data_IF_925072975514
#
_entry.id   IF_925072975514
#
_cell.length_a   1.000
_cell.length_b   1.000
_cell.length_c   1.000
_cell.angle_alpha   90.00
_cell.angle_beta   90.00
_cell.angle_gamma   90.00
#
_symmetry.space_group_name_H-M   'P 1'
#
loop_
_entity.id
_entity.type
_entity.pdbx_description
1 polymer ?
#
# COMPACT_ATOMS: atom_id res chain seq x y z
N UNK A 1 7.29 3.97 -1.18
CA UNK A 1 7.63 2.76 0.20
C UNK A 1 6.39 2.13 -0.49
N UNK A 2 6.41 0.85 -0.09
CA UNK A 2 5.12 -0.13 -0.31
C UNK A 2 4.85 -0.49 1.03
N UNK A 3 3.33 -1.65 0.56
CA UNK A 3 2.80 -1.78 1.54
C UNK A 3 2.65 -3.10 2.33
N UNK A 4 3.68 -3.67 2.03
CA UNK A 4 4.25 -5.11 2.76
C UNK A 4 4.59 -5.58 4.02
N UNK A 5 3.94 -4.77 4.49
CA UNK A 5 4.02 -4.90 5.85
C UNK A 5 3.25 -5.79 7.02
N UNK A 6 2.43 -6.14 6.48
CA UNK A 6 1.66 -7.54 7.38
C UNK A 6 1.00 -6.96 8.32
N UNK A 7 1.09 -6.05 8.91
CA UNK A 7 0.59 -5.22 10.04
C UNK A 7 -0.34 -3.49 10.13
N UNK A 8 -1.21 -3.91 10.43
CA UNK A 8 -1.76 -2.48 10.01
C UNK A 8 -1.47 -1.30 11.34
N UNK A 9 -0.68 -1.22 12.43
CA UNK A 9 -0.08 0.00 12.70
C UNK A 9 0.81 0.34 12.46
N UNK A 10 1.28 -0.61 11.61
CA UNK A 10 2.81 -0.36 10.61
C UNK A 10 2.51 0.51 9.57
N UNK A 11 1.72 -0.09 9.13
CA UNK A 11 0.89 0.73 7.32
C UNK A 11 0.89 2.25 7.86
N UNK A 12 -0.30 2.27 8.92
CA UNK A 12 -0.62 3.98 9.21
C UNK A 12 0.17 4.57 9.90
N UNK A 13 1.60 3.83 10.87
CA UNK A 13 3.03 4.54 10.94
C UNK A 13 3.53 5.22 9.84
N UNK A 14 3.34 4.07 8.97
CA UNK A 14 4.01 4.29 7.63
C UNK A 14 3.76 5.29 6.92
N UNK A 15 2.17 6.31 6.84
CA UNK A 15 1.40 6.68 6.07
C UNK A 15 1.81 7.93 6.74
N UNK A 16 1.83 7.95 8.27
CA UNK A 16 1.57 9.38 8.78
C UNK A 16 2.94 10.17 8.93
N UNK A 17 4.19 8.92 8.37
CA UNK A 17 5.91 9.30 8.54
C UNK A 17 5.83 9.69 6.80
N UNK A 18 5.32 9.21 5.43
CA UNK A 18 5.81 9.75 4.56
C UNK A 18 4.55 10.05 3.79
N UNK A 19 3.52 10.47 4.48
CA UNK A 19 2.26 10.55 3.33
C UNK A 19 1.54 10.07 2.27
N UNK A 20 0.40 9.59 2.28
CA UNK A 20 -0.04 8.64 1.31
C UNK A 20 0.39 8.64 -0.12
N UNK A 21 0.67 9.87 -1.09
CA UNK A 21 1.21 10.47 -2.13
C UNK A 21 2.69 9.75 -2.11
N UNK A 22 3.21 9.09 -0.75
CA UNK A 22 4.91 8.44 -1.43
C UNK A 22 4.56 6.81 -1.19
N UNK A 23 3.08 5.85 -0.82
CA UNK A 23 2.93 5.04 -0.76
C UNK A 23 2.70 3.93 -1.95
N UNK A 24 2.85 3.02 -2.05
CA UNK A 24 2.61 2.44 -3.66
C UNK A 24 2.17 0.80 -3.13
N UNK A 25 1.41 -0.02 -4.04
CA UNK A 25 1.08 -1.39 -3.85
C UNK A 25 2.75 -1.98 -3.78
N UNK A 26 2.65 -2.82 -2.94
CA UNK A 26 3.69 -3.88 -3.29
C UNK A 26 2.47 -5.22 -2.66
N UNK A 27 3.36 -6.46 -3.35
CA UNK A 27 2.47 -7.86 -3.13
C UNK A 27 3.84 -9.03 -2.59
N UNK A 28 5.34 -8.84 -3.23
CA UNK A 28 5.98 -9.79 -3.10
C UNK A 28 5.45 -11.01 -4.16
N UNK A 29 4.46 -10.90 -4.59
CA UNK A 29 3.97 -12.75 -5.12
C UNK A 29 4.76 -13.09 -6.04
N UNK A 30 5.28 -14.17 -6.68
CA UNK A 30 4.48 -15.64 -5.77
C UNK A 30 5.61 -15.66 -4.73
N UNK A 31 6.68 -14.81 -3.79
CA UNK A 31 7.48 -15.56 -3.16
C UNK A 31 7.31 -14.98 -1.67
N UNK A 32 7.71 -15.49 -0.85
CA UNK A 32 7.16 -14.99 0.80
C UNK A 32 8.08 -13.94 0.98
N UNK A 33 7.82 -12.85 1.72
CA UNK A 33 7.24 -12.95 2.37
C UNK A 33 5.44 -12.57 2.32
N UNK A 34 5.29 -12.31 0.63
CA UNK A 34 4.42 -12.10 0.30
C UNK A 34 2.90 -11.87 0.20
N UNK A 35 1.96 -10.99 0.03
CA UNK A 35 0.63 -10.90 0.60
C UNK A 35 -0.09 -11.15 -0.84
N UNK A 36 -0.94 -12.14 -0.53
CA UNK A 36 -2.14 -12.61 -1.66
C UNK A 36 -3.32 -11.29 -1.81
N UNK A 37 -3.74 -10.96 -0.69
CA UNK A 37 -4.81 -10.27 -0.53
C UNK A 37 -4.70 -8.47 -0.12
N UNK A 38 -3.74 -8.37 -0.97
CA UNK A 38 -3.07 -6.73 -0.42
C UNK A 38 -4.44 -5.60 0.03
N UNK A 39 -5.62 -5.79 -1.37
CA UNK A 39 -6.23 -4.24 -0.97
C UNK A 39 -7.15 -4.79 0.48
N UNK A 40 -7.09 -6.14 0.86
CA UNK A 40 -7.90 -6.57 2.32
C UNK A 40 -6.82 -5.93 3.21
N UNK A 41 -5.90 -6.59 3.11
CA UNK A 41 -4.60 -6.13 3.76
C UNK A 41 -5.11 -4.08 3.89
N UNK A 42 -5.03 -3.67 3.40
CA UNK A 42 -4.87 -2.22 3.40
C UNK A 42 -6.80 -1.79 3.84
N UNK A 43 -7.50 -2.27 3.62
CA UNK A 43 -8.45 -2.10 4.01
C UNK A 43 -8.99 -2.36 5.76
N UNK A 44 -8.85 -3.66 6.12
CA UNK A 44 -8.40 -3.87 7.30
C UNK A 44 -7.51 -2.97 8.29
N UNK A 45 -6.41 -2.47 7.97
CA UNK A 45 -5.18 -1.17 8.11
C UNK A 45 -6.04 0.01 8.17
N UNK A 46 -7.57 0.34 7.62
CA UNK A 46 -8.52 1.57 8.12
C UNK A 46 -7.89 2.15 6.83
N UNK A 47 -7.70 2.15 5.58
CA UNK A 47 -7.69 3.19 4.68
C UNK A 47 -8.68 2.94 3.83
N UNK A 48 -9.20 3.85 3.15
CA UNK A 48 -10.69 4.39 2.82
C UNK A 48 -10.52 4.40 1.10
N UNK A 49 -11.42 4.14 0.35
CA UNK A 49 -11.46 3.73 -1.11
C UNK A 49 -10.50 5.09 -1.87
N UNK A 50 -10.42 6.24 -1.40
CA UNK A 50 -9.33 7.43 -2.22
C UNK A 50 -8.00 7.20 -1.62
N UNK A 51 -7.83 6.42 -0.18
CA UNK A 51 -6.47 6.44 -0.44
C UNK A 51 -6.10 5.06 -0.76
N UNK A 52 -6.76 4.11 -1.00
CA UNK A 52 -6.33 2.88 -1.54
C UNK A 52 -6.27 2.96 -3.26
N UNK A 53 -7.17 4.20 -3.50
CA UNK A 53 -7.22 4.51 -5.12
C UNK A 53 -5.58 5.08 -5.41
N UNK A 54 -5.29 6.26 -4.26
CA UNK A 54 -4.13 6.80 -4.34
C UNK A 54 -2.61 5.78 -4.18
N UNK A 55 -3.07 4.45 -3.93
CA UNK A 55 -1.53 3.59 -3.50
C UNK A 55 -1.39 2.83 -4.27
N UNK A 56 -2.95 2.42 -5.52
CA UNK A 56 -2.84 1.05 -6.16
C UNK A 56 -2.44 1.61 -7.69
N UNK A 57 -3.00 2.71 -8.08
CA UNK A 57 -3.34 3.17 -9.14
C UNK A 57 -2.26 4.83 -9.67
N UNK A 58 -2.79 5.33 -8.51
CA UNK A 58 -2.24 7.11 -9.00
C UNK A 58 -1.02 7.03 -8.97
N UNK A 59 -0.24 6.72 -7.65
CA UNK A 59 1.01 6.72 -7.09
C UNK A 59 1.85 5.81 -8.34
N UNK A 60 1.72 4.98 -8.39
CA UNK A 60 2.11 3.83 -9.33
C UNK A 60 2.50 4.64 -10.79
N UNK A 61 1.40 5.00 -11.23
CA UNK A 61 1.60 5.43 -12.38
C UNK A 61 2.00 6.79 -12.27
N UNK A 62 2.23 7.59 -11.71
CA UNK A 62 3.27 8.70 -11.85
C UNK A 62 4.28 8.45 -11.61
N UNK A 63 4.90 7.36 -10.82
CA UNK A 63 6.31 6.67 -10.46
C UNK A 63 6.76 6.18 -11.77
N UNK A 64 6.25 5.60 -12.09
CA UNK A 64 6.32 4.63 -13.47
C UNK A 64 6.59 5.08 -15.03
N UNK A 65 5.32 6.52 -14.95
CA UNK A 65 5.31 6.95 -16.43
C UNK A 65 4.09 6.68 -17.10
N UNK A 66 3.07 5.50 -16.51
CA UNK A 66 2.11 4.98 -16.91
C UNK A 66 0.61 5.00 -17.18
#
# INVERSE_FOLDING_TARGET
YDTILHHGPALNYLRDLVGIDRMVLGTDLPFPPGDPDPLTTLRDAGFNTGEIETIVATNPKALFGL
#
